data_IF_274503849553
#
_entry.id   IF_274503849553
#
_cell.length_a   1.000
_cell.length_b   1.000
_cell.length_c   1.000
_cell.angle_alpha   90.00
_cell.angle_beta   90.00
_cell.angle_gamma   90.00
#
_symmetry.space_group_name_H-M   'P 1'
#
loop_
_entity.id
_entity.type
_entity.pdbx_description
1 polymer ?
#
# COMPACT_ATOMS: atom_id res chain seq x y z
N UNK A 1 -36.24 -30.85 -35.69
CA UNK A 1 -35.85 -30.17 -34.22
C UNK A 1 -34.72 -30.17 -33.93
N UNK A 2 -33.96 -28.65 -34.44
CA UNK A 2 -32.02 -28.69 -33.78
C UNK A 2 -32.60 -28.20 -32.49
N UNK A 3 -31.78 -28.86 -31.97
CA UNK A 3 -31.44 -28.46 -30.56
C UNK A 3 -30.05 -27.69 -30.11
N UNK A 4 -30.72 -26.06 -30.11
CA UNK A 4 -29.39 -25.24 -29.94
C UNK A 4 -28.86 -25.38 -28.89
N UNK A 5 -27.79 -25.16 -29.27
CA UNK A 5 -26.28 -25.69 -28.34
C UNK A 5 -25.84 -24.54 -27.89
N UNK A 6 -26.84 -23.99 -26.40
CA UNK A 6 -26.89 -23.37 -25.61
C UNK A 6 -25.54 -23.44 -25.37
N UNK A 7 -24.61 -22.52 -25.19
CA UNK A 7 -23.41 -22.35 -24.54
C UNK A 7 -23.19 -21.77 -23.10
N UNK A 8 -23.72 -23.01 -22.32
CA UNK A 8 -24.09 -22.93 -20.60
C UNK A 8 -22.86 -22.20 -19.88
N UNK A 9 -22.73 -21.06 -19.89
CA UNK A 9 -21.00 -20.50 -19.03
C UNK A 9 -21.33 -21.72 -18.09
N UNK A 10 -20.16 -22.56 -17.96
CA UNK A 10 -20.07 -23.22 -16.91
C UNK A 10 -19.78 -23.09 -15.83
N UNK A 11 -20.82 -23.69 -14.81
CA UNK A 11 -21.73 -23.10 -13.24
C UNK A 11 -20.23 -23.71 -12.18
N UNK A 12 -19.40 -24.77 -12.95
CA UNK A 12 -18.30 -25.28 -12.37
C UNK A 12 -17.12 -24.41 -11.81
N UNK A 13 -16.88 -23.37 -12.68
CA UNK A 13 -15.73 -22.14 -12.82
C UNK A 13 -16.18 -21.44 -11.64
N UNK A 14 -17.58 -20.91 -11.51
CA UNK A 14 -18.17 -19.70 -10.91
C UNK A 14 -18.46 -20.95 -9.16
N UNK A 15 -18.16 -21.53 -9.18
CA UNK A 15 -18.16 -23.08 -7.73
C UNK A 15 -16.96 -22.84 -7.43
N UNK A 16 -16.42 -23.17 -8.44
CA UNK A 16 -14.46 -23.04 -7.81
C UNK A 16 -14.18 -21.88 -7.58
N UNK A 17 -14.23 -20.80 -7.80
CA UNK A 17 -13.90 -19.68 -8.02
C UNK A 17 -14.51 -18.31 -6.55
N UNK A 18 -15.71 -19.16 -6.55
CA UNK A 18 -16.09 -18.94 -4.94
C UNK A 18 -15.33 -19.73 -3.48
N UNK A 19 -15.73 -21.05 -3.61
CA UNK A 19 -14.52 -21.40 -3.01
C UNK A 19 -12.97 -21.20 -2.62
N UNK A 20 -12.64 -20.35 -4.09
CA UNK A 20 -11.06 -19.82 -3.70
C UNK A 20 -11.53 -18.54 -2.99
N UNK A 21 -12.41 -17.48 -3.08
CA UNK A 21 -12.47 -16.68 -2.90
C UNK A 21 -12.93 -17.13 -0.97
N UNK A 22 -13.26 -17.62 -0.44
CA UNK A 22 -13.86 -18.37 0.51
C UNK A 22 -12.47 -18.39 1.31
N UNK A 23 -11.74 -19.65 0.48
CA UNK A 23 -10.40 -20.09 1.15
C UNK A 23 -9.32 -19.05 1.51
N UNK A 24 -9.37 -18.11 0.62
CA UNK A 24 -8.44 -17.05 0.70
C UNK A 24 -8.75 -15.97 2.02
N UNK A 25 -10.40 -15.87 2.34
CA UNK A 25 -10.80 -15.28 2.97
C UNK A 25 -10.67 -15.42 4.81
N UNK A 26 -10.62 -16.34 4.55
CA UNK A 26 -11.06 -17.49 5.85
C UNK A 26 -9.24 -17.45 6.14
N UNK A 27 -8.14 -17.55 5.03
CA UNK A 27 -6.61 -17.59 5.31
C UNK A 27 -6.32 -16.17 6.24
N UNK A 28 -7.18 -15.57 5.63
CA UNK A 28 -6.61 -13.69 5.70
C UNK A 28 -7.31 -13.78 7.22
N UNK A 29 -8.55 -14.17 7.64
CA UNK A 29 -8.66 -14.52 9.06
C UNK A 29 -7.87 -15.02 9.77
N UNK A 30 -7.00 -16.05 9.58
CA UNK A 30 -6.17 -16.80 10.10
C UNK A 30 -5.07 -16.26 10.63
N UNK A 31 -4.26 -15.39 10.06
CA UNK A 31 -3.44 -14.61 9.89
C UNK A 31 -3.71 -13.53 11.27
N UNK A 32 -4.83 -13.28 11.78
CA UNK A 32 -5.15 -11.89 13.26
C UNK A 32 -4.81 -13.38 14.41
N UNK A 33 -4.81 -14.46 14.27
CA UNK A 33 -4.08 -15.34 15.10
C UNK A 33 -2.71 -15.36 15.36
N UNK A 34 -1.54 -14.26 14.56
CA UNK A 34 -0.49 -14.50 14.24
C UNK A 34 -0.13 -13.15 14.97
N UNK A 35 0.60 -13.22 16.48
CA UNK A 35 1.09 -12.01 17.02
C UNK A 35 1.81 -10.71 16.13
N UNK A 36 1.93 -9.43 16.92
CA UNK A 36 1.81 -8.15 16.52
C UNK A 36 3.44 -8.50 15.76
N UNK A 37 3.61 -8.46 14.45
CA UNK A 37 5.37 -8.95 13.88
C UNK A 37 4.70 -8.49 12.52
N UNK A 38 6.10 -8.07 11.90
CA UNK A 38 6.59 -7.71 10.24
C UNK A 38 4.94 -8.35 9.76
N UNK A 39 5.40 -10.18 10.14
CA UNK A 39 4.56 -11.43 9.42
C UNK A 39 3.03 -11.10 9.03
N UNK A 40 2.41 -9.96 10.35
CA UNK A 40 1.29 -9.89 9.82
C UNK A 40 0.61 -8.69 8.69
N UNK A 41 1.36 -7.87 8.57
CA UNK A 41 1.60 -6.47 7.89
C UNK A 41 1.88 -7.55 6.13
N UNK A 42 2.63 -8.01 6.09
CA UNK A 42 2.83 -8.71 5.04
C UNK A 42 1.78 -9.65 4.54
N UNK A 43 1.46 -10.87 5.44
CA UNK A 43 0.05 -11.86 5.14
C UNK A 43 -1.24 -10.57 4.69
N UNK A 44 -1.47 -9.63 5.53
CA UNK A 44 -2.58 -9.08 5.33
C UNK A 44 -2.11 -8.36 4.00
N UNK A 45 -1.70 -7.59 3.55
CA UNK A 45 -1.28 -7.34 2.45
C UNK A 45 -1.51 -8.13 1.35
N UNK A 46 -0.92 -9.57 1.75
CA UNK A 46 -0.45 -10.31 0.35
C UNK A 46 -1.59 -10.92 -0.06
N UNK A 47 -2.64 -11.08 1.39
CA UNK A 47 -4.21 -11.81 0.76
C UNK A 47 -4.83 -9.91 0.29
N UNK A 48 -4.74 -9.17 0.61
CA UNK A 48 -5.60 -8.20 0.25
C UNK A 48 -5.22 -8.38 -1.43
N UNK A 49 -4.03 -8.48 -2.02
CA UNK A 49 -3.67 -8.02 -3.20
C UNK A 49 -4.02 -9.87 -3.70
N UNK A 50 -3.84 -10.81 -2.91
CA UNK A 50 -4.51 -11.83 -3.58
C UNK A 50 -5.54 -12.31 -4.28
N UNK A 51 -6.75 -11.44 -3.17
CA UNK A 51 -8.25 -11.54 -3.54
C UNK A 51 -8.38 -10.73 -4.22
N UNK A 52 -8.05 -9.34 -4.67
CA UNK A 52 -8.29 -8.40 -5.73
C UNK A 52 -7.41 -8.89 -6.92
N UNK A 53 -6.87 -9.79 -6.91
CA UNK A 53 -6.07 -9.81 -8.44
C UNK A 53 -7.02 -11.27 -8.44
N UNK A 54 -7.48 -12.29 -7.89
CA UNK A 54 -8.49 -12.87 -8.07
C UNK A 54 -10.01 -12.43 -8.63
N UNK A 55 -10.35 -11.56 -8.11
CA UNK A 55 -11.04 -10.82 -8.36
C UNK A 55 -11.27 -10.46 -10.03
N UNK A 56 -10.24 -9.83 -10.03
CA UNK A 56 -9.73 -9.15 -11.45
C UNK A 56 -9.70 -10.14 -12.65
N UNK A 57 -9.27 -11.26 -12.12
CA UNK A 57 -8.79 -12.41 -12.92
C UNK A 57 -10.20 -13.43 -13.38
N UNK A 58 -11.24 -13.49 -12.54
CA UNK A 58 -12.20 -14.39 -12.48
C UNK A 58 -13.75 -13.20 -13.18
N UNK A 59 -13.55 -12.24 -12.44
CA UNK A 59 -15.28 -11.47 -12.38
C UNK A 59 -14.97 -10.77 -13.46
N UNK A 60 -13.36 -9.90 -13.89
CA UNK A 60 -13.48 -9.43 -14.80
C UNK A 60 -12.81 -10.35 -15.98
N UNK A 61 -13.49 -11.15 -16.47
CA UNK A 61 -12.88 -13.07 -17.27
C UNK A 61 -13.02 -11.65 -18.65
N UNK A 62 -12.08 -11.18 -18.73
CA UNK A 62 -11.75 -10.36 -20.28
C UNK A 62 -10.48 -11.26 -21.05
N UNK A 63 -10.80 -12.47 -21.41
CA UNK A 63 -9.53 -13.31 -22.66
C UNK A 63 -10.02 -13.10 -23.52
N UNK A 64 -11.40 -12.17 -23.77
CA UNK A 64 -10.80 -11.52 -25.57
C UNK A 64 -11.63 -10.28 -25.61
N UNK A 65 -10.46 -9.13 -26.54
CA UNK A 65 -10.89 -7.66 -26.69
C UNK A 65 -9.98 -6.39 -25.90
N UNK A 66 -10.26 -6.28 -24.43
CA UNK A 66 -9.39 -5.13 -24.26
C UNK A 66 -9.03 -4.92 -22.75
N UNK A 67 -7.35 -4.64 -23.28
CA UNK A 67 -6.08 -4.62 -22.76
C UNK A 67 -6.65 -2.94 -21.95
N UNK A 68 -6.96 -2.24 -22.99
CA UNK A 68 -7.36 -0.99 -22.16
C UNK A 68 -8.26 -1.03 -21.56
N UNK A 69 -9.31 -1.79 -20.73
CA UNK A 69 -9.82 -1.84 -19.81
C UNK A 69 -9.60 -2.51 -18.53
N UNK A 70 -8.51 -3.42 -18.51
CA UNK A 70 -7.53 -3.42 -17.44
C UNK A 70 -6.37 -2.86 -16.97
N UNK A 71 -6.69 -1.92 -17.93
CA UNK A 71 -5.49 -0.50 -17.58
C UNK A 71 -6.40 0.49 -16.66
N UNK A 72 -7.63 0.65 -17.69
CA UNK A 72 -8.58 1.92 -16.84
C UNK A 72 -8.53 1.45 -15.39
N UNK A 73 -8.64 -0.49 -14.58
CA UNK A 73 -8.99 -0.50 -13.47
C UNK A 73 -7.78 -0.37 -12.74
N UNK A 74 -6.13 -0.69 -13.44
CA UNK A 74 -5.32 -1.08 -12.94
C UNK A 74 -4.42 0.46 -12.46
N UNK A 75 -4.24 0.99 -13.50
CA UNK A 75 -3.73 2.18 -13.69
C UNK A 75 -4.03 3.36 -12.64
N UNK A 76 -5.14 3.62 -12.02
CA UNK A 76 -5.41 4.55 -10.84
C UNK A 76 -5.13 4.13 -9.65
N UNK A 77 -5.22 2.70 -9.53
CA UNK A 77 -4.34 1.79 -8.59
C UNK A 77 -2.95 2.52 -8.52
N UNK A 78 -2.17 2.02 -9.26
CA UNK A 78 -0.68 2.04 -9.59
C UNK A 78 -0.51 3.58 -9.60
N UNK A 79 -0.97 4.31 -10.05
CA UNK A 79 -0.78 6.05 -10.17
C UNK A 79 -0.42 6.29 -8.77
N UNK A 80 -1.67 5.85 -7.98
CA UNK A 80 -1.76 6.44 -6.59
C UNK A 80 -0.61 5.50 -5.99
N UNK A 81 0.06 4.47 -6.40
CA UNK A 81 1.29 4.12 -5.73
C UNK A 81 2.40 4.52 -6.21
N UNK A 82 2.86 5.04 -7.03
CA UNK A 82 3.88 6.00 -7.37
C UNK A 82 3.58 7.34 -6.89
N UNK A 83 2.22 7.97 -6.75
CA UNK A 83 2.21 9.08 -5.96
C UNK A 83 2.47 9.14 -4.46
N UNK A 84 2.38 8.01 -4.19
CA UNK A 84 2.74 7.88 -2.50
C UNK A 84 3.74 7.52 -1.92
N UNK A 85 5.06 7.27 -3.06
CA UNK A 85 6.03 6.53 -3.47
C UNK A 85 6.53 8.06 -3.43
N UNK A 86 6.56 8.89 -4.22
CA UNK A 86 7.06 10.18 -4.96
C UNK A 86 7.19 11.02 -3.31
N UNK A 87 5.75 10.68 -2.36
CA UNK A 87 5.61 12.18 -1.52
C UNK A 87 6.45 11.41 -0.40
N UNK A 88 6.66 10.40 -0.15
CA UNK A 88 7.77 9.70 0.82
C UNK A 88 8.90 10.25 0.57
N UNK A 89 9.70 10.07 -0.57
CA UNK A 89 10.56 10.97 -0.78
C UNK A 89 10.93 12.05 -0.37
N UNK A 90 9.97 12.83 -1.19
CA UNK A 90 10.10 14.54 -0.61
C UNK A 90 9.94 15.06 0.53
N UNK A 91 8.83 13.94 1.48
CA UNK A 91 9.10 13.93 2.89
C UNK A 91 10.04 14.15 3.45
N UNK A 92 11.47 13.12 3.33
CA UNK A 92 12.19 12.25 3.80
C UNK A 92 13.21 13.42 3.10
N UNK A 93 13.19 14.25 1.88
CA UNK A 93 14.28 15.53 1.81
C UNK A 93 13.75 16.96 2.75
N UNK A 94 12.42 17.08 2.60
CA UNK A 94 12.01 18.35 3.58
C UNK A 94 12.55 18.03 5.19
N UNK A 95 11.92 16.69 5.25
CA UNK A 95 12.77 16.46 6.46
C UNK A 95 14.46 16.65 7.02
N UNK A 96 14.87 15.89 6.22
CA UNK A 96 16.75 16.05 6.05
C UNK A 96 17.01 18.06 5.86
N UNK A 97 16.37 18.57 5.24
CA UNK A 97 16.83 20.26 5.00
C UNK A 97 16.05 20.48 5.77
N UNK A 98 15.48 20.61 6.96
CA UNK A 98 15.24 20.79 8.30
C UNK A 98 15.92 21.02 9.19
N UNK A 99 16.43 19.78 9.09
CA UNK A 99 17.45 19.10 10.84
C UNK A 99 18.75 20.05 10.30
N UNK A 100 19.03 19.96 8.62
CA UNK A 100 20.43 20.92 8.44
C UNK A 100 20.49 22.19 8.48
N UNK A 101 18.93 23.09 8.48
CA UNK A 101 19.09 24.20 8.26
C UNK A 101 18.32 24.83 10.01
N UNK A 102 17.95 23.80 10.91
CA UNK A 102 17.70 23.91 12.44
C UNK A 102 18.48 23.60 13.23
N UNK A 103 19.27 22.43 12.33
CA UNK A 103 20.46 22.37 13.90
C UNK A 103 21.59 23.08 13.56
N UNK A 104 21.46 23.79 12.45
CA UNK A 104 22.98 24.50 12.08
C UNK A 104 22.21 26.51 12.42
N UNK A 105 20.89 26.54 12.18
CA UNK A 105 20.66 28.23 12.29
C UNK A 105 20.42 28.10 13.78
N UNK A 106 21.10 27.85 14.54
CA UNK A 106 21.22 28.01 15.62
C UNK A 106 22.69 28.36 16.65
N UNK A 107 23.65 29.51 14.99
CA UNK A 107 24.68 29.63 16.27
C UNK A 107 25.08 30.06 17.54
N UNK A 108 24.08 30.76 18.06
CA UNK A 108 23.91 31.41 20.07
C UNK A 108 23.93 30.20 20.55
N UNK A 109 23.14 29.15 19.81
CA UNK A 109 22.54 27.64 19.95
C UNK A 109 23.51 26.76 21.13
N UNK A 110 24.90 26.58 20.59
CA UNK A 110 26.07 25.90 20.31
C UNK A 110 26.36 25.67 21.84
N UNK A 111 25.91 26.90 22.61
CA UNK A 111 26.50 27.01 24.18
C UNK A 111 25.74 26.41 25.23
N UNK A 112 26.03 25.36 26.02
CA UNK A 112 24.46 25.34 27.07
C UNK A 112 23.86 26.29 27.23
N UNK A 113 22.84 26.08 27.38
CA UNK A 113 21.90 27.30 28.44
C UNK A 113 22.45 27.70 29.06
N UNK A 114 22.96 27.72 30.26
CA UNK A 114 23.86 28.17 31.43
C UNK A 114 24.49 28.68 31.59
N UNK A 115 25.62 28.22 29.83
CA UNK A 115 26.95 29.10 28.99
C UNK A 115 26.36 30.47 28.53
N UNK A 116 25.07 30.98 28.31
CA UNK A 116 24.23 31.63 27.62
C UNK A 116 23.95 32.46 28.77
N UNK A 117 23.40 31.66 29.91
CA UNK A 117 22.51 32.49 30.76
C UNK A 117 23.77 33.58 31.47
N UNK A 118 24.86 32.67 31.91
CA UNK A 118 26.25 33.31 31.90
C UNK A 118 27.07 34.09 32.01
N UNK A 119 26.99 34.17 30.43
CA UNK A 119 27.75 35.21 29.86
C UNK A 119 26.67 36.47 29.61
N UNK A 120 25.26 36.60 29.80
CA UNK A 120 24.45 37.60 29.43
C UNK A 120 24.55 37.94 31.14
N UNK A 121 24.32 37.29 32.15
CA UNK A 121 24.87 38.15 33.04
C UNK A 121 26.16 38.43 34.05
N UNK A 122 27.19 38.50 32.91
CA UNK A 122 28.41 39.05 32.78
C UNK A 122 28.41 40.26 32.23
N UNK A 123 27.80 41.84 32.74
CA UNK A 123 28.27 43.01 31.54
C UNK A 123 29.94 43.04 32.20
N UNK A 124 30.49 43.22 30.43
CA UNK A 124 31.67 43.61 30.55
C UNK A 124 32.32 44.80 31.32
#
# INVERSE_FOLDING_TARGET
>A
MTKETGQRHPIRIYLVVWGLLFLVSALSYSTDFLDRGFWRWTLILLFMVLKAGFIVAVFMHMRWERLALMSVVLVPPVLLMVLVGLMTIESDYTRSMRIEHFETAIPGEAMPVVEREIRNRRPD
#
